data_IF_099977643673
#
_entry.id   IF_099977643673
#
_cell.length_a   1.000
_cell.length_b   1.000
_cell.length_c   1.000
_cell.angle_alpha   90.00
_cell.angle_beta   90.00
_cell.angle_gamma   90.00
#
_symmetry.space_group_name_H-M   'P 1'
#
loop_
_entity.id
_entity.type
_entity.pdbx_description
1 polymer ?
#
# COMPACT_ATOMS: atom_id res chain seq x y z
N UNK A 1 11.96 0.64 14.30
CA UNK A 1 10.38 0.58 13.54
C UNK A 1 10.36 1.49 12.58
N UNK A 2 11.01 0.49 11.33
CA UNK A 2 11.45 1.48 10.56
C UNK A 2 10.71 1.55 9.16
N UNK A 3 9.66 2.58 9.30
CA UNK A 3 8.86 3.74 9.18
C UNK A 3 8.96 4.41 7.61
N UNK A 4 10.18 5.00 7.81
CA UNK A 4 10.73 5.48 6.33
C UNK A 4 11.40 4.40 5.23
N UNK A 5 11.31 3.66 5.64
CA UNK A 5 11.92 2.11 4.66
C UNK A 5 10.69 1.80 4.78
N UNK A 6 9.87 1.30 5.12
CA UNK A 6 8.52 0.81 4.35
C UNK A 6 7.57 1.79 3.57
N UNK A 7 7.48 2.43 4.09
CA UNK A 7 6.73 4.13 3.22
C UNK A 7 7.52 3.43 1.72
N UNK A 8 8.74 3.72 1.78
CA UNK A 8 9.69 3.36 0.31
C UNK A 8 9.40 2.45 -0.32
N UNK A 9 9.70 1.33 0.08
CA UNK A 9 9.22 0.00 -0.40
C UNK A 9 7.62 0.41 -0.44
N UNK A 10 6.63 0.46 -0.21
CA UNK A 10 5.67 0.80 -0.34
C UNK A 10 5.42 1.63 -1.56
N UNK A 11 5.94 3.06 -1.44
CA UNK A 11 5.77 3.78 -2.77
C UNK A 11 6.13 3.05 -3.97
N UNK A 12 7.03 2.68 -4.07
CA UNK A 12 8.09 1.89 -4.97
C UNK A 12 7.25 0.71 -5.53
N UNK A 13 6.87 0.04 -4.62
CA UNK A 13 6.01 -1.23 -4.78
C UNK A 13 4.66 -1.03 -5.92
N UNK A 14 3.83 0.17 -5.07
CA UNK A 14 2.70 1.03 -5.97
C UNK A 14 2.74 1.20 -7.42
N UNK A 15 3.91 1.98 -7.34
CA UNK A 15 4.39 2.62 -9.07
C UNK A 15 4.68 1.31 -9.30
N UNK A 16 5.04 0.10 -9.09
CA UNK A 16 5.57 -1.10 -10.07
C UNK A 16 4.32 -1.70 -10.14
N UNK A 17 3.83 -1.80 -9.32
CA UNK A 17 2.20 -2.26 -9.87
C UNK A 17 1.10 -1.54 -10.89
N UNK A 18 0.66 0.04 -10.70
CA UNK A 18 0.45 0.76 -11.29
C UNK A 18 0.61 0.73 -12.47
N UNK A 19 2.18 0.79 -12.95
CA UNK A 19 2.67 0.50 -14.63
C UNK A 19 2.73 -0.86 -14.62
N UNK A 20 2.81 -1.85 -14.41
CA UNK A 20 2.32 -3.13 -14.61
C UNK A 20 1.44 -3.37 -15.40
N UNK A 21 0.32 -2.72 -14.79
CA UNK A 21 -1.08 -3.07 -15.01
C UNK A 21 -1.30 -1.91 -16.47
N UNK A 22 -0.97 -0.38 -16.25
CA UNK A 22 -1.46 0.70 -17.63
C UNK A 22 -0.51 -0.36 -18.77
N UNK A 23 0.92 -0.67 -18.78
CA UNK A 23 1.31 -1.51 -19.31
C UNK A 23 0.47 -2.38 -20.64
N UNK A 24 -0.16 -2.72 -20.21
CA UNK A 24 -1.35 -3.90 -20.99
C UNK A 24 -2.18 -2.92 -22.03
N UNK A 25 -2.32 -1.75 -21.55
CA UNK A 25 -2.97 -0.80 -23.22
C UNK A 25 -1.81 -0.32 -23.78
N UNK A 26 -0.56 -0.72 -23.69
CA UNK A 26 0.04 -0.81 -24.82
C UNK A 26 1.54 0.89 -24.03
N UNK A 27 2.43 1.09 -24.16
CA UNK A 27 3.73 1.93 -23.95
C UNK A 27 4.08 2.70 -24.86
N UNK A 28 3.87 3.88 -25.30
CA UNK A 28 4.72 4.76 -26.13
C UNK A 28 5.60 5.80 -25.02
N UNK A 29 6.64 5.76 -26.09
CA UNK A 29 8.01 6.23 -25.57
C UNK A 29 7.67 7.75 -24.71
N UNK A 30 6.97 8.38 -25.60
CA UNK A 30 6.28 9.43 -24.92
C UNK A 30 5.72 9.98 -23.63
N UNK A 31 5.21 8.24 -22.94
CA UNK A 31 4.67 8.20 -21.76
C UNK A 31 5.78 7.98 -20.44
N UNK A 32 6.88 7.54 -21.33
CA UNK A 32 8.25 7.47 -20.16
C UNK A 32 8.58 8.90 -19.02
N UNK A 33 8.44 9.77 -19.60
CA UNK A 33 8.81 11.40 -18.84
C UNK A 33 7.49 11.31 -17.63
N UNK A 34 6.19 10.63 -18.54
CA UNK A 34 4.82 10.59 -17.63
C UNK A 34 5.28 9.95 -16.03
N UNK A 35 5.51 8.47 -16.23
CA UNK A 35 5.90 7.26 -15.50
C UNK A 35 6.48 7.98 -14.07
N UNK A 36 7.27 8.98 -14.08
CA UNK A 36 8.03 9.30 -13.42
C UNK A 36 7.66 10.84 -12.60
N UNK A 37 6.98 11.19 -13.52
CA UNK A 37 6.24 12.32 -12.97
C UNK A 37 5.04 11.46 -11.80
N UNK A 38 4.39 10.33 -12.14
CA UNK A 38 3.32 9.86 -11.24
C UNK A 38 3.74 9.04 -9.64
N UNK A 39 5.06 8.86 -10.15
CA UNK A 39 5.82 8.80 -8.47
C UNK A 39 5.58 9.91 -7.14
N UNK A 40 5.63 11.10 -7.85
CA UNK A 40 5.12 11.86 -6.72
C UNK A 40 3.53 11.98 -6.19
N UNK A 41 2.61 11.85 -6.76
CA UNK A 41 1.00 11.67 -6.60
C UNK A 41 1.18 9.94 -5.66
N UNK A 42 1.40 9.08 -6.06
CA UNK A 42 1.34 7.83 -5.55
C UNK A 42 2.26 7.55 -4.27
N UNK A 43 3.45 8.54 -3.95
CA UNK A 43 4.07 8.69 -3.23
C UNK A 43 3.49 9.47 -1.56
N UNK A 44 2.57 10.70 -2.33
CA UNK A 44 2.02 11.16 -1.20
C UNK A 44 0.54 10.55 -0.98
N UNK A 45 -0.36 10.18 -2.03
CA UNK A 45 -1.07 9.08 -1.90
C UNK A 45 -0.75 7.86 -0.59
N UNK A 46 0.25 7.23 -0.72
CA UNK A 46 0.31 5.85 -0.13
C UNK A 46 1.07 6.17 1.04
N UNK A 47 1.92 6.96 1.43
CA UNK A 47 2.08 7.83 2.80
C UNK A 47 1.26 8.49 3.63
N UNK A 48 0.23 8.94 2.94
CA UNK A 48 -1.16 9.26 3.60
C UNK A 48 -1.61 8.37 4.22
N UNK A 49 -1.90 7.45 3.24
CA UNK A 49 -2.91 6.12 3.75
C UNK A 49 -2.15 5.08 4.89
N UNK A 50 -1.03 4.82 4.48
CA UNK A 50 -0.20 4.26 5.68
C UNK A 50 -0.21 5.01 7.00
N UNK A 51 0.19 6.31 6.87
CA UNK A 51 0.46 7.35 7.91
C UNK A 51 -1.08 6.98 8.69
N UNK A 52 -2.03 7.44 7.94
CA UNK A 52 -3.79 7.66 8.77
C UNK A 52 -4.25 6.40 9.24
N UNK A 53 -4.20 5.48 8.61
CA UNK A 53 -5.08 4.62 8.74
C UNK A 53 -3.83 2.58 9.59
N UNK A 54 -2.82 2.64 9.06
CA UNK A 54 -2.15 1.62 9.23
C UNK A 54 -1.50 1.83 10.79
N UNK A 55 -0.48 3.16 10.64
CA UNK A 55 0.52 3.20 12.05
C UNK A 55 -0.17 3.63 13.12
N UNK A 56 -1.67 4.53 13.16
CA UNK A 56 -2.47 4.67 14.54
C UNK A 56 -2.48 3.17 15.11
N UNK A 57 -3.03 2.30 14.31
CA UNK A 57 -3.19 0.35 15.38
C UNK A 57 -1.83 -0.04 15.48
N UNK A 58 -0.94 0.17 14.80
CA UNK A 58 0.49 -0.22 15.17
C UNK A 58 0.78 0.79 16.93
N UNK A 59 0.59 1.78 16.87
CA UNK A 59 0.70 3.15 17.52
C UNK A 59 -0.02 3.27 19.30
N UNK A 60 -1.29 2.36 18.69
CA UNK A 60 -1.99 2.34 20.09
C UNK A 60 -1.79 1.34 20.42
N UNK A 61 -1.38 0.25 19.90
CA UNK A 61 -1.17 -1.24 20.48
C UNK A 61 -0.06 -1.29 21.06
N UNK A 62 1.10 -0.35 20.68
CA UNK A 62 2.57 -0.36 21.70
C UNK A 62 1.94 -0.02 22.56
N UNK A 63 1.07 1.23 23.10
CA UNK A 63 0.97 1.78 23.98
C UNK A 63 0.18 0.90 25.10
N UNK A 64 -0.68 -0.01 24.57
CA UNK A 64 -1.34 -0.95 25.07
C UNK A 64 0.24 -2.13 25.83
N UNK A 65 0.65 -2.12 25.18
CA UNK A 65 1.93 -3.29 25.20
C UNK A 65 1.60 -4.25 24.45
N UNK A 66 0.78 -4.23 23.51
CA UNK A 66 0.23 -5.83 22.50
C UNK A 66 1.70 -5.64 21.40
N UNK A 67 2.30 -6.60 21.12
CA UNK A 67 3.16 -7.00 20.71
C UNK A 67 2.30 -6.97 18.79
N UNK A 68 3.46 -6.93 18.12
CA UNK A 68 2.81 -6.51 16.25
C UNK A 68 2.34 -7.38 15.85
N UNK A 69 2.79 -8.93 16.23
CA UNK A 69 2.19 -10.01 15.35
C UNK A 69 0.75 -9.89 15.92
N UNK A 70 0.35 -9.65 17.33
CA UNK A 70 -0.79 -9.48 17.96
C UNK A 70 -1.64 -8.70 17.41
N UNK A 71 -1.36 -7.14 17.25
CA UNK A 71 -1.90 -6.29 16.44
C UNK A 71 -1.59 -6.67 15.33
N UNK A 72 -1.13 -7.33 14.18
CA UNK A 72 -1.55 -7.55 12.64
C UNK A 72 -2.78 -8.73 12.40
N UNK A 73 -2.63 -9.93 13.89
CA UNK A 73 -3.54 -10.96 13.79
C UNK A 73 -4.95 -10.52 14.27
N UNK A 74 -5.35 -9.45 15.11
CA UNK A 74 -6.67 -8.76 15.39
C UNK A 74 -6.77 -7.99 14.47
N UNK A 75 -6.52 -7.14 14.13
CA UNK A 75 -6.45 -5.81 12.92
C UNK A 75 -6.27 -5.80 11.31
N UNK A 76 -5.41 -6.62 10.96
CA UNK A 76 -5.49 -6.54 9.56
C UNK A 76 -6.75 -7.76 9.06
N UNK A 77 -6.90 -8.51 9.48
CA UNK A 77 -8.55 -9.17 8.63
C UNK A 77 -9.48 -8.16 8.32
N UNK A 78 -9.88 -7.53 9.32
CA UNK A 78 -10.88 -6.43 8.65
C UNK A 78 -10.34 -4.81 8.02
N UNK A 79 -9.24 -4.60 7.98
CA UNK A 79 -9.13 -3.77 7.37
C UNK A 79 -8.44 -4.18 5.77
N UNK A 80 -8.23 -5.44 5.77
CA UNK A 80 -8.17 -6.17 4.61
C UNK A 80 -9.65 -6.14 3.73
N UNK A 81 -10.51 -6.78 4.39
CA UNK A 81 -11.76 -6.78 4.33
C UNK A 81 -12.52 -5.20 3.44
N UNK A 82 -12.53 -4.40 4.44
CA UNK A 82 -12.84 -3.11 4.04
C UNK A 82 -12.26 -2.02 3.12
N UNK A 83 -10.58 -2.34 2.64
CA UNK A 83 -10.16 -2.15 1.41
C UNK A 83 -9.73 -2.53 0.17
N UNK A 84 -10.35 -4.25 0.65
CA UNK A 84 -10.96 -5.39 -0.76
C UNK A 84 -12.33 -4.24 -1.19
N UNK A 85 -13.66 -3.92 -0.10
CA UNK A 85 -14.54 -3.40 -0.36
C UNK A 85 -14.37 -2.13 -1.00
N UNK A 86 -13.87 -0.96 -0.44
CA UNK A 86 -13.57 0.12 -1.44
C UNK A 86 -12.55 0.39 -2.73
N UNK A 87 -11.75 -0.76 -2.41
CA UNK A 87 -10.84 -0.68 -4.18
C UNK A 87 -12.27 -1.19 -4.98
N UNK A 88 -12.53 -2.45 -4.49
CA UNK A 88 -14.03 -2.78 -5.82
C UNK A 88 -15.02 -2.10 -5.97
N UNK A 89 -15.46 -1.33 -5.28
CA UNK A 89 -16.53 -0.34 -5.72
C UNK A 89 -15.99 0.74 -6.25
N UNK A 90 -14.62 1.11 -6.31
CA UNK A 90 -14.27 1.92 -6.85
C UNK A 90 -13.59 1.86 -8.03
N UNK A 91 -13.76 0.54 -8.77
CA UNK A 91 -13.46 0.00 -9.77
C UNK A 91 -14.76 -0.15 -10.83
N UNK A 92 -15.71 -0.60 -9.86
CA UNK A 92 -17.31 -0.87 -10.53
C UNK A 92 -17.64 0.47 -10.31
N UNK A 93 -17.82 1.37 -10.02
CA UNK A 93 -18.07 2.61 -10.04
C UNK A 93 -17.37 3.53 -11.35
N UNK A 94 -16.41 3.17 -11.58
CA UNK A 94 -15.16 3.60 -13.03
C UNK A 94 -15.45 2.93 -13.85
N UNK A 95 -16.58 2.42 -14.47
CA UNK A 95 -17.06 0.99 -15.70
C UNK A 95 -15.58 0.11 -15.74
N UNK A 96 -14.35 -0.09 -14.63
CA UNK A 96 -13.49 -0.95 -15.31
C UNK A 96 -12.59 -0.31 -15.75
N UNK A 97 -12.32 0.87 -15.78
CA UNK A 97 -11.38 1.91 -16.80
C UNK A 97 -10.45 1.37 -16.33
N UNK A 98 -8.84 1.51 -16.99
CA UNK A 98 -7.59 0.71 -16.81
C UNK A 98 -7.11 1.24 -15.90
N UNK A 99 -7.09 2.63 -15.72
CA UNK A 99 -5.88 3.37 -14.45
C UNK A 99 -7.04 3.39 -13.12
N UNK A 100 -8.12 3.26 -13.04
CA UNK A 100 -8.68 2.98 -12.04
C UNK A 100 -8.54 1.64 -11.60
N UNK A 101 -8.36 1.11 -12.10
CA UNK A 101 -7.98 -0.33 -11.86
C UNK A 101 -6.84 -0.51 -11.63
N UNK A 102 -5.77 0.09 -12.18
CA UNK A 102 -4.37 0.51 -11.85
C UNK A 102 -4.19 1.29 -10.49
N UNK A 103 -4.75 2.04 -10.30
CA UNK A 103 -4.75 2.72 -9.21
C UNK A 103 -5.34 1.74 -8.27
N UNK A 104 -6.41 1.39 -8.03
CA UNK A 104 -7.26 0.49 -7.07
C UNK A 104 -6.73 -0.53 -6.89
N UNK A 105 -5.96 -1.38 -7.43
CA UNK A 105 -5.34 -2.64 -7.39
C UNK A 105 -3.89 -2.15 -6.83
N UNK A 106 -2.96 -1.35 -7.18
CA UNK A 106 -1.90 -0.58 -6.63
C UNK A 106 -2.28 -0.69 -5.21
N UNK A 107 -2.87 0.04 -5.17
CA UNK A 107 -3.47 0.78 -3.62
C UNK A 107 -3.79 -0.65 -2.79
N UNK A 108 -4.36 -1.38 -3.16
CA UNK A 108 -4.95 -2.35 -2.29
C UNK A 108 -3.58 -3.25 -2.01
N UNK A 109 -2.82 -3.65 -3.27
CA UNK A 109 -1.72 -4.89 -2.64
C UNK A 109 -0.48 -4.23 -2.28
N UNK A 110 -0.41 -2.98 -2.37
CA UNK A 110 0.41 -2.16 -1.46
C UNK A 110 0.35 -1.82 0.22
N UNK A 111 -1.12 -1.53 0.63
CA UNK A 111 -1.53 -1.44 1.70
C UNK A 111 -1.50 -2.42 2.66
N UNK A 112 -2.14 -3.84 1.79
CA UNK A 112 -1.73 -5.27 2.25
C UNK A 112 -0.42 -5.40 3.14
N UNK A 113 0.84 -5.22 2.06
CA UNK A 113 1.96 -5.36 2.38
C UNK A 113 3.05 -4.76 2.80
N UNK A 114 2.31 -3.00 3.56
CA UNK A 114 2.66 -2.25 4.36
C UNK A 114 1.88 -2.84 5.66
N UNK A 115 1.14 -3.83 6.20
CA UNK A 115 1.07 -4.41 6.84
C UNK A 115 1.94 -5.45 7.25
N UNK A 116 2.30 -6.53 6.28
CA UNK A 116 3.14 -7.51 6.46
C UNK A 116 4.62 -7.14 6.53
N UNK A 117 4.98 -5.70 5.85
CA UNK A 117 6.27 -5.23 6.76
C UNK A 117 6.33 -4.49 8.09
N UNK A 118 5.22 -4.17 8.14
CA UNK A 118 5.06 -2.99 9.12
C UNK A 118 4.98 -4.63 11.00
N UNK A 119 4.52 -5.62 10.64
CA UNK A 119 4.18 -6.57 11.53
C UNK A 119 5.50 -7.06 11.67
N UNK A 120 6.36 -7.66 10.30
CA UNK A 120 8.13 -8.63 10.58
C UNK A 120 8.64 -7.44 11.47
N UNK A 121 8.64 -8.02 12.74
CA UNK A 121 9.65 -7.65 13.44
C UNK A 121 11.17 -8.09 12.91
N UNK A 122 12.24 -6.99 12.80
CA UNK A 122 13.48 -7.57 12.56
C UNK A 122 14.07 -8.32 13.75
N UNK A 123 13.40 -9.59 13.67
CA UNK A 123 14.73 -10.51 14.53
C UNK A 123 16.13 -10.25 13.84
N UNK A 124 17.08 -9.38 14.23
CA UNK A 124 18.24 -9.18 13.92
C UNK A 124 18.81 -9.70 15.46
N UNK A 125 18.99 -11.20 15.23
CA UNK A 125 20.16 -11.86 15.28
C UNK A 125 20.79 -11.36 17.10
N UNK A 126 20.49 -11.88 17.65
CA UNK A 126 21.15 -12.22 18.87
C UNK A 126 21.42 -13.93 18.67
N UNK A 127 22.54 -14.13 18.06
CA UNK A 127 23.39 -15.69 18.02
C UNK A 127 24.65 -14.95 18.02
#
# INVERSE_FOLDING_TARGET
MNFPTVIAKSCLLAAVILWLIIATEGIDIQTIPIMFLTLIPVFMVSTLCILTTICPFFWMGKKKGFDKRHIFKVYYPFYAIMTFGISAFGIISSNFDVYSIAFFTSAFITSNQAWVWLSKTKVNETT
#
